data_IF_736406716890
#
_entry.id   IF_736406716890
#
_cell.length_a   1.000
_cell.length_b   1.000
_cell.length_c   1.000
_cell.angle_alpha   90.00
_cell.angle_beta   90.00
_cell.angle_gamma   90.00
#
_symmetry.space_group_name_H-M   'P 1'
#
loop_
_entity.id
_entity.type
_entity.pdbx_description
1 polymer ?
#
# COMPACT_ATOMS: atom_id res chain seq x y z
N UNK A 1 1.09 -21.32 -12.82
CA UNK A 1 0.52 -22.43 -12.73
C UNK A 1 -0.80 -22.51 -12.55
N UNK A 2 -2.24 -22.58 -12.37
CA UNK A 2 -3.12 -22.83 -12.74
C UNK A 2 -3.55 -22.37 -13.70
N UNK A 3 -4.04 -22.94 -14.46
CA UNK A 3 -4.59 -22.09 -16.16
C UNK A 3 -6.09 -21.33 -15.83
N UNK A 4 -6.76 -21.65 -14.66
CA UNK A 4 -7.81 -20.82 -14.19
C UNK A 4 -8.10 -21.27 -12.36
N UNK A 5 -8.14 -20.07 -11.99
CA UNK A 5 -8.94 -19.93 -10.23
C UNK A 5 -9.92 -20.15 -10.20
N UNK A 6 -10.59 -21.39 -9.46
CA UNK A 6 -11.85 -21.44 -8.65
C UNK A 6 -12.11 -20.02 -8.05
N UNK A 7 -13.86 -19.82 -8.85
CA UNK A 7 -13.94 -19.14 -7.99
C UNK A 7 -13.92 -18.54 -6.24
N UNK A 8 -14.22 -19.64 -6.13
CA UNK A 8 -13.05 -19.14 -4.16
C UNK A 8 -12.25 -18.58 -3.92
N UNK A 9 -11.13 -18.78 -4.95
CA UNK A 9 -9.69 -18.33 -4.88
C UNK A 9 -10.38 -16.52 -5.08
N UNK A 10 -10.81 -16.58 -6.29
CA UNK A 10 -10.81 -15.24 -6.92
C UNK A 10 -11.82 -14.31 -5.91
N UNK A 11 -13.08 -15.32 -4.63
CA UNK A 11 -13.17 -14.32 -3.82
C UNK A 11 -12.76 -13.69 -2.82
N UNK A 12 -11.09 -14.79 -2.58
CA UNK A 12 -10.78 -14.65 -1.44
C UNK A 12 -9.39 -13.47 -1.59
N UNK A 13 -9.04 -13.86 -3.03
CA UNK A 13 -8.04 -12.54 -3.31
C UNK A 13 -8.75 -11.27 -3.42
N UNK A 14 -9.90 -11.05 -3.56
CA UNK A 14 -10.53 -9.68 -3.62
C UNK A 14 -10.77 -9.51 -2.36
N UNK A 15 -11.35 -10.10 -1.65
CA UNK A 15 -11.16 -9.78 -0.06
C UNK A 15 -10.13 -9.28 1.01
N UNK A 16 -8.42 -10.02 0.25
CA UNK A 16 -7.72 -9.72 1.05
C UNK A 16 -7.47 -8.62 0.41
N UNK A 17 -7.57 -8.13 -0.96
CA UNK A 17 -7.34 -7.07 -1.26
C UNK A 17 -7.86 -5.87 -0.82
N UNK A 18 -9.53 -5.90 -0.14
CA UNK A 18 -10.26 -4.75 -0.03
C UNK A 18 -9.33 -4.90 1.70
N UNK A 19 -9.32 -5.83 2.55
CA UNK A 19 -8.65 -5.63 3.56
C UNK A 19 -7.19 -5.08 3.76
N UNK A 20 -6.60 -5.58 2.44
CA UNK A 20 -5.08 -4.14 2.92
C UNK A 20 -5.35 -2.76 2.51
N UNK A 21 -6.74 -2.94 1.47
CA UNK A 21 -6.97 -1.56 1.36
C UNK A 21 -7.33 -0.48 3.23
N UNK A 22 -8.41 -1.51 3.60
CA UNK A 22 -8.59 -0.86 4.78
C UNK A 22 -7.36 -0.34 5.51
N UNK A 23 -6.79 -1.50 5.83
CA UNK A 23 -5.51 -1.41 7.01
C UNK A 23 -4.91 -0.56 6.31
N UNK A 24 -4.74 -0.03 4.66
CA UNK A 24 -3.78 0.84 4.68
C UNK A 24 -4.71 2.06 5.36
N UNK A 25 -5.70 2.65 4.50
CA UNK A 25 -6.30 3.82 5.45
C UNK A 25 -6.40 4.02 6.74
N UNK A 26 -6.61 3.33 7.28
CA UNK A 26 -6.52 2.93 8.52
C UNK A 26 -5.27 3.54 9.09
N UNK A 27 -4.12 2.61 8.72
CA UNK A 27 -3.00 3.15 9.75
C UNK A 27 -2.46 4.39 9.02
N UNK A 28 -2.58 5.24 7.85
CA UNK A 28 -2.34 5.96 7.28
C UNK A 28 -3.19 7.38 7.98
N UNK A 29 -4.31 6.70 8.79
CA UNK A 29 -4.79 8.31 9.24
C UNK A 29 -4.32 7.81 10.80
N UNK A 30 -3.82 6.93 11.69
CA UNK A 30 -3.40 6.58 12.96
C UNK A 30 -1.95 7.18 12.91
N UNK A 31 -1.37 7.38 12.15
CA UNK A 31 -0.09 7.51 11.18
C UNK A 31 -0.39 9.35 11.54
N UNK A 32 -0.72 9.83 10.82
CA UNK A 32 -1.57 11.15 10.35
C UNK A 32 -1.33 11.83 12.00
N UNK A 33 -1.93 11.42 12.82
CA UNK A 33 -2.34 11.89 14.31
C UNK A 33 -1.35 11.49 15.40
N UNK A 34 -0.28 10.38 14.77
CA UNK A 34 0.80 10.00 15.88
C UNK A 34 2.03 10.99 15.98
N UNK A 35 2.57 10.68 17.09
CA UNK A 35 3.62 12.07 17.37
C UNK A 35 5.18 11.51 16.07
N UNK A 36 6.06 12.66 16.31
CA UNK A 36 6.76 12.39 15.22
C UNK A 36 7.69 11.28 14.87
N UNK A 37 8.21 10.32 16.25
CA UNK A 37 8.44 9.26 16.15
C UNK A 37 8.08 7.44 15.52
N UNK A 38 6.60 8.13 16.34
CA UNK A 38 5.70 7.04 15.76
C UNK A 38 4.86 7.16 14.17
N UNK A 39 5.32 7.96 13.88
CA UNK A 39 4.50 8.75 13.27
C UNK A 39 5.47 7.75 11.65
N UNK A 40 6.39 8.07 11.56
CA UNK A 40 7.73 7.61 11.24
C UNK A 40 8.08 5.97 10.81
N UNK A 41 7.36 5.41 12.05
CA UNK A 41 7.35 3.91 12.04
C UNK A 41 6.04 3.78 11.36
N UNK A 42 4.98 4.54 11.76
CA UNK A 42 3.33 4.16 11.11
C UNK A 42 3.61 4.17 8.89
N UNK A 43 4.56 4.67 8.68
CA UNK A 43 4.13 5.66 7.64
C UNK A 43 5.66 4.52 6.83
N UNK A 44 6.25 3.24 7.41
CA UNK A 44 7.61 2.69 6.65
C UNK A 44 6.29 1.54 6.74
N UNK A 45 5.40 0.93 7.75
CA UNK A 45 4.10 0.33 7.71
C UNK A 45 3.07 0.37 6.88
N UNK A 46 2.77 1.42 6.42
CA UNK A 46 2.21 2.38 5.30
C UNK A 46 3.17 1.34 4.20
N UNK A 47 3.97 1.85 3.79
CA UNK A 47 4.89 1.72 2.80
C UNK A 47 4.86 -0.49 2.29
N UNK A 48 4.75 -1.02 3.69
CA UNK A 48 4.56 -2.12 3.34
C UNK A 48 3.38 -3.34 3.12
N UNK A 49 2.23 -1.88 3.25
CA UNK A 49 0.85 -2.57 3.43
C UNK A 49 1.00 -2.61 1.55
N UNK A 50 1.81 -1.30 0.75
CA UNK A 50 1.10 -0.95 -0.16
C UNK A 50 2.15 -1.77 -1.20
N UNK A 51 3.07 -1.85 -0.74
CA UNK A 51 3.72 -3.61 -1.39
C UNK A 51 2.82 -4.30 -1.54
N UNK A 52 2.17 -4.66 -0.21
CA UNK A 52 1.50 -5.94 -0.14
C UNK A 52 0.66 -6.16 -1.25
N UNK A 53 -0.13 -4.79 -1.50
CA UNK A 53 -1.36 -4.77 -2.32
C UNK A 53 -1.07 -4.99 -3.96
N UNK A 54 0.60 -4.01 -3.94
CA UNK A 54 0.76 -4.54 -4.92
C UNK A 54 0.66 -5.34 -5.60
N UNK A 55 1.62 -6.61 -4.94
CA UNK A 55 1.77 -7.92 -4.91
C UNK A 55 0.69 -8.28 -5.41
N UNK A 56 -0.38 -8.19 -4.29
CA UNK A 56 -2.07 -9.24 -4.51
C UNK A 56 -2.48 -8.76 -5.74
N UNK A 57 -2.59 -7.34 -6.25
CA UNK A 57 -3.28 -6.79 -7.33
C UNK A 57 -2.29 -7.42 -8.96
N UNK A 58 -1.25 -7.75 -8.46
CA UNK A 58 -0.25 -8.35 -10.24
C UNK A 58 -0.87 -9.92 -9.95
N UNK A 59 -1.24 -10.30 -8.90
CA UNK A 59 -1.63 -11.85 -8.96
C UNK A 59 -3.48 -11.85 -9.51
N UNK A 60 -3.91 -10.97 -9.03
CA UNK A 60 -5.08 -10.98 -9.35
C UNK A 60 -4.75 -10.75 -11.13
N UNK A 61 -4.16 -9.69 -11.25
CA UNK A 61 -4.26 -9.45 -12.92
C UNK A 61 -3.90 -10.66 -13.80
N UNK A 62 -2.39 -11.63 -13.30
CA UNK A 62 -2.15 -12.56 -13.86
C UNK A 62 -3.35 -13.60 -14.10
N UNK A 63 -3.84 -13.99 -12.66
CA UNK A 63 -4.71 -14.73 -12.40
C UNK A 63 -5.85 -14.94 -13.28
N UNK A 64 -5.63 -13.80 -14.24
CA UNK A 64 -7.08 -12.96 -15.03
C UNK A 64 -8.61 -12.67 -13.89
N UNK A 65 -8.15 -12.67 -13.09
CA UNK A 65 -9.07 -12.41 -12.43
C UNK A 65 -9.88 -10.33 -11.99
N UNK A 66 -8.75 -9.26 -12.89
CA UNK A 66 -9.00 -8.05 -13.18
C UNK A 66 -8.60 -7.94 -14.37
N UNK A 67 -9.06 -6.82 -14.97
CA UNK A 67 -9.06 -6.39 -16.57
C UNK A 67 -7.42 -5.75 -16.33
N UNK A 68 -7.08 -5.59 -17.79
CA UNK A 68 -5.78 -4.85 -18.29
C UNK A 68 -6.24 -3.35 -17.47
N UNK A 69 -7.39 -3.29 -18.52
CA UNK A 69 -7.44 -1.72 -18.02
C UNK A 69 -7.68 -1.57 -15.95
N UNK A 70 -8.16 -2.53 -15.01
CA UNK A 70 -8.47 -2.11 -14.09
C UNK A 70 -6.89 -2.20 -13.12
N UNK A 71 -6.24 -3.57 -13.87
CA UNK A 71 -4.55 -3.43 -13.22
C UNK A 71 -4.37 -2.13 -13.46
N UNK A 72 -4.29 -1.64 -14.63
CA UNK A 72 -3.55 -0.32 -14.68
C UNK A 72 -4.02 0.98 -14.18
N UNK A 73 -5.39 1.43 -13.95
CA UNK A 73 -5.73 2.37 -12.91
C UNK A 73 -4.96 2.15 -11.51
N UNK A 74 -5.63 0.50 -11.02
CA UNK A 74 -5.01 0.16 -9.56
C UNK A 74 -4.21 0.81 -9.44
N UNK A 75 -3.20 0.36 -10.01
CA UNK A 75 -1.38 0.32 -10.07
C UNK A 75 -1.24 1.86 -10.39
N UNK A 76 -1.90 2.56 -10.69
CA UNK A 76 -1.60 4.12 -10.71
C UNK A 76 -1.65 4.80 -9.87
N UNK A 77 -3.10 4.46 -9.15
CA UNK A 77 -3.20 5.10 -7.66
C UNK A 77 -2.17 4.58 -6.70
N UNK A 78 -1.70 3.25 -6.71
CA UNK A 78 -0.95 2.51 -5.67
C UNK A 78 0.49 3.47 -6.00
N UNK A 79 0.64 3.64 -7.09
CA UNK A 79 2.12 4.52 -7.25
C UNK A 79 2.21 5.66 -7.01
N UNK A 80 1.02 6.59 -7.00
CA UNK A 80 0.76 7.67 -6.66
C UNK A 80 0.76 7.88 -4.90
N UNK A 81 -0.01 6.78 -4.11
CA UNK A 81 0.22 6.68 -3.00
C UNK A 81 1.59 6.16 -2.28
N UNK A 82 2.61 5.27 -3.46
CA UNK A 82 3.87 5.29 -2.90
C UNK A 82 4.58 6.50 -2.64
N UNK A 83 4.50 7.50 -3.79
CA UNK A 83 5.05 8.54 -3.75
C UNK A 83 4.44 9.46 -3.22
N UNK A 84 3.52 9.56 -2.24
CA UNK A 84 2.78 10.05 -1.36
C UNK A 84 3.92 9.62 0.06
N UNK A 85 3.45 8.82 0.13
CA UNK A 85 3.83 8.06 1.89
C UNK A 85 5.51 8.59 1.55
N UNK A 86 6.27 7.77 0.27
CA UNK A 86 7.87 8.17 0.04
C UNK A 86 8.26 9.85 0.86
N UNK A 87 6.98 10.88 -0.10
CA UNK A 87 7.46 12.25 0.29
C UNK A 87 7.21 12.43 1.69
N UNK A 88 6.84 12.16 2.44
CA UNK A 88 6.36 12.12 3.56
C UNK A 88 6.99 11.44 4.64
N UNK A 89 7.82 10.19 4.38
CA UNK A 89 8.97 10.15 4.85
C UNK A 89 10.32 11.00 4.93
N UNK A 90 10.67 11.28 3.40
CA UNK A 90 11.61 11.93 3.49
C UNK A 90 11.33 13.23 4.02
N UNK A 91 10.22 13.96 4.40
CA UNK A 91 10.08 15.30 4.84
C UNK A 91 10.17 15.08 6.36
N UNK A 92 10.15 13.64 7.35
CA UNK A 92 10.11 13.68 8.44
C UNK A 92 11.33 13.33 8.91
N UNK A 93 12.12 13.05 7.92
CA UNK A 93 13.75 12.11 7.51
C UNK A 93 14.64 13.32 7.59
N UNK A 94 13.90 14.98 6.91
CA UNK A 94 14.75 15.43 6.81
C UNK A 94 14.65 16.61 8.19
N UNK A 95 13.68 16.58 8.80
CA UNK A 95 13.28 17.35 9.73
C UNK A 95 13.92 16.81 10.88
N UNK A 96 13.58 15.75 11.27
CA UNK A 96 14.77 14.87 11.79
C UNK A 96 16.14 14.97 12.03
N UNK A 97 16.47 15.13 10.62
CA UNK A 97 17.81 15.13 10.27
C UNK A 97 18.25 16.51 10.70
N UNK A 98 17.78 17.28 10.39
CA UNK A 98 17.92 18.79 10.46
C UNK A 98 17.78 19.31 12.23
N UNK A 99 16.87 18.79 12.63
CA UNK A 99 17.26 18.45 14.32
C UNK A 99 18.33 18.32 14.80
N UNK A 100 18.54 16.91 14.42
CA UNK A 100 19.93 16.43 15.16
C UNK A 100 21.39 17.31 14.42
N UNK A 101 21.48 18.27 13.65
CA UNK A 101 22.06 18.99 13.29
C UNK A 101 22.56 20.05 13.91
N UNK A 102 22.07 20.40 15.37
CA UNK A 102 22.31 21.46 15.95
C UNK A 102 22.29 20.58 17.12
#
# INVERSE_FOLDING_TARGET
IMPHIPRLSRYTIGQRIDNKFLDLLQLSHTAYFSNKSDKLVKIYDCIQILDTLKFLISVAWEAKLISHKQYKNISLKLDEAGKMFGGWKNSLGKSRKHTLSF
#
